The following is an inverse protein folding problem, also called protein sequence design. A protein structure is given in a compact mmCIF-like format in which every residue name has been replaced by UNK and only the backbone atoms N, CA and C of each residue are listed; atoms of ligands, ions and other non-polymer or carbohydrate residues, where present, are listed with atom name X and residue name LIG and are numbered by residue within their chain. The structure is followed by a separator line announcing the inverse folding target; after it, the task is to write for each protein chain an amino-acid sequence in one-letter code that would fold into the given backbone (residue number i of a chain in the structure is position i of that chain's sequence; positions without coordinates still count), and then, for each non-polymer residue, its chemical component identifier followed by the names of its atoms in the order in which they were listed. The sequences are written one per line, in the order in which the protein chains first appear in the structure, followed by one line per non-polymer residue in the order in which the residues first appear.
data_IF_928897301326
#
_entry.id   IF_928897301326
#
_cell.length_a   1.000
_cell.length_b   1.000
_cell.length_c   1.000
_cell.angle_alpha   90.00
_cell.angle_beta   90.00
_cell.angle_gamma   90.00
#
_symmetry.space_group_name_H-M   'P 1'
#
loop_
_entity.id
_entity.type
_entity.pdbx_description
1 polymer ?
#
# COMPACT_ATOMS: atom_id res chain seq x y z
N UNK A 1 -15.90 39.25 -17.22
CA UNK A 1 -15.96 37.97 -15.91
C UNK A 1 -15.87 36.60 -16.96
N UNK A 2 -14.83 36.12 -16.62
CA UNK A 2 -13.83 34.60 -17.31
C UNK A 2 -14.36 34.24 -16.39
N UNK A 3 -14.79 32.86 -16.80
CA UNK A 3 -15.32 31.60 -15.96
C UNK A 3 -14.22 30.67 -15.97
N UNK A 4 -13.76 30.39 -14.88
CA UNK A 4 -13.17 29.45 -14.70
C UNK A 4 -13.01 28.17 -15.02
N UNK A 5 -12.34 27.61 -15.82
CA UNK A 5 -11.96 26.35 -16.44
C UNK A 5 -11.87 25.03 -15.44
N UNK A 6 -12.88 24.71 -14.54
CA UNK A 6 -12.60 23.82 -14.13
C UNK A 6 -11.57 22.99 -14.59
N UNK A 7 -10.76 22.14 -14.13
CA UNK A 7 -9.61 21.24 -14.43
C UNK A 7 -10.93 19.91 -14.49
N UNK A 8 -10.44 19.14 -15.77
CA UNK A 8 -11.31 17.84 -15.95
C UNK A 8 -10.07 17.06 -14.89
N UNK A 9 -10.88 15.89 -14.44
CA UNK A 9 -9.82 15.41 -13.62
C UNK A 9 -9.12 14.14 -14.46
N UNK A 10 -7.97 13.74 -14.37
CA UNK A 10 -7.06 13.26 -15.55
C UNK A 10 -7.84 11.77 -15.81
N UNK A 11 -8.26 11.57 -16.79
CA UNK A 11 -8.75 10.72 -16.78
C UNK A 11 -7.78 9.73 -17.61
N UNK A 12 -7.15 8.38 -17.10
CA UNK A 12 -6.28 7.73 -17.41
C UNK A 12 -7.28 6.77 -17.98
N UNK A 13 -6.53 6.55 -19.87
CA UNK A 13 -7.25 5.63 -20.16
C UNK A 13 -7.09 4.40 -19.73
N UNK A 14 -8.02 3.29 -19.56
CA UNK A 14 -8.29 2.20 -19.24
C UNK A 14 -7.41 1.12 -20.17
N UNK A 15 -6.82 1.32 -21.15
CA UNK A 15 -6.64 0.43 -22.06
C UNK A 15 -6.01 -0.42 -21.94
N UNK A 16 -4.98 -0.55 -20.43
CA UNK A 16 -4.04 -1.57 -20.14
C UNK A 16 -4.41 -2.73 -19.07
N UNK A 17 -5.65 -2.40 -18.53
CA UNK A 17 -6.16 -3.07 -17.78
C UNK A 17 -6.87 -4.64 -18.71
N UNK A 18 -6.79 -5.45 -18.57
CA UNK A 18 -6.93 -6.88 -19.15
C UNK A 18 -8.24 -6.65 -17.94
N UNK A 19 -9.66 -6.76 -18.51
CA UNK A 19 -11.15 -6.99 -17.16
C UNK A 19 -11.34 -6.40 -16.29
N UNK A 20 -11.60 -5.21 -16.76
CA UNK A 20 -13.04 -4.13 -16.00
C UNK A 20 -12.98 -3.06 -16.28
N UNK A 21 -14.12 -2.26 -16.87
CA UNK A 21 -14.61 -1.20 -17.47
C UNK A 21 -15.17 -0.63 -15.70
N UNK A 22 -14.48 -0.76 -14.90
CA UNK A 22 -14.41 0.27 -13.96
C UNK A 22 -13.30 1.75 -13.92
N UNK A 23 -14.24 2.99 -13.88
CA UNK A 23 -13.54 4.00 -13.29
C UNK A 23 -12.37 3.74 -12.12
N UNK A 24 -11.17 4.09 -12.82
CA UNK A 24 -9.97 3.88 -11.67
C UNK A 24 -10.00 4.39 -10.57
N UNK A 25 -11.19 4.82 -9.72
CA UNK A 25 -10.76 5.69 -8.68
C UNK A 25 -9.45 5.20 -7.44
N UNK A 26 -9.45 5.71 -5.92
CA UNK A 26 -8.76 5.61 -5.29
C UNK A 26 -8.82 3.96 -4.49
N UNK A 27 -10.42 3.83 -4.36
CA UNK A 27 -10.20 2.86 -3.90
C UNK A 27 -10.43 1.73 -4.19
N UNK A 28 -10.40 1.80 -5.77
CA UNK A 28 -9.85 0.53 -6.74
C UNK A 28 -8.70 0.23 -7.50
N UNK A 29 -7.68 1.61 -7.25
CA UNK A 29 -6.86 1.41 -7.17
C UNK A 29 -5.97 0.70 -6.08
N UNK A 30 -6.31 1.08 -4.59
CA UNK A 30 -5.25 0.81 -3.37
C UNK A 30 -6.24 -0.26 -2.56
N UNK A 31 -7.81 -0.93 -3.14
CA UNK A 31 -8.05 -1.49 -1.87
C UNK A 31 -9.40 -2.82 -2.77
N UNK A 32 -9.58 -2.38 -3.60
CA UNK A 32 -10.46 -3.21 -4.29
C UNK A 32 -10.03 -4.31 -5.21
N UNK A 33 -9.16 -3.38 -6.52
CA UNK A 33 -8.48 -4.18 -7.38
C UNK A 33 -7.55 -5.19 -6.86
N UNK A 34 -7.38 -6.77 -7.75
CA UNK A 34 -7.17 -7.79 -7.29
C UNK A 34 -5.78 -8.16 -6.50
N UNK A 35 -4.79 -7.42 -7.23
CA UNK A 35 -3.41 -6.89 -6.72
C UNK A 35 -3.09 -6.61 -5.97
N UNK A 36 -4.16 -5.25 -5.15
CA UNK A 36 -3.68 -4.41 -4.16
C UNK A 36 -4.39 -5.65 -2.80
N UNK A 37 -5.65 -6.18 -3.61
CA UNK A 37 -6.21 -7.10 -2.00
C UNK A 37 -5.05 -8.48 -2.03
N UNK A 38 -4.04 -8.97 -2.87
CA UNK A 38 -3.35 -9.83 -2.63
C UNK A 38 -2.04 -9.35 -1.89
N UNK A 39 -1.94 -8.42 -2.39
CA UNK A 39 -0.57 -7.52 -1.62
C UNK A 39 -1.23 -7.21 0.16
N UNK A 40 -2.44 -6.74 0.23
CA UNK A 40 -2.49 -6.54 2.03
C UNK A 40 -2.98 -7.54 2.27
N UNK A 41 -3.24 -8.69 1.96
CA UNK A 41 -4.10 -10.19 2.62
C UNK A 41 -2.16 -10.40 2.75
N UNK A 42 -1.11 -10.66 2.03
CA UNK A 42 0.41 -10.76 2.34
C UNK A 42 1.00 -9.98 3.69
N UNK A 43 0.21 -8.65 3.35
CA UNK A 43 1.15 -8.15 4.54
C UNK A 43 0.76 -8.29 5.85
N UNK A 44 -1.17 -8.24 5.69
CA UNK A 44 -1.47 -8.34 6.95
C UNK A 44 -0.97 -9.66 7.79
N UNK A 45 -0.92 -10.80 6.85
CA UNK A 45 -0.12 -12.41 7.88
C UNK A 45 0.92 -11.94 8.10
N UNK A 46 1.55 -11.20 7.11
CA UNK A 46 2.81 -11.33 7.84
C UNK A 46 3.41 -10.56 8.85
N UNK A 47 1.90 -9.44 9.48
CA UNK A 47 2.07 -8.57 10.29
C UNK A 47 1.27 -9.05 11.59
N UNK A 48 1.08 -10.55 11.10
CA UNK A 48 0.05 -11.02 12.62
C UNK A 48 -1.16 -10.82 12.35
N UNK A 49 -1.94 -10.30 11.51
CA UNK A 49 -2.95 -8.87 11.58
C UNK A 49 -4.02 -9.72 11.00
N UNK A 50 -5.11 -10.13 11.73
CA UNK A 50 -6.37 -11.04 10.66
C UNK A 50 -6.87 -10.07 9.90
N UNK A 51 -6.60 -10.31 8.40
CA UNK A 51 -7.43 -9.48 7.52
C UNK A 51 -8.91 -8.96 7.77
N UNK A 52 -9.29 -7.61 8.05
CA UNK A 52 -10.68 -7.18 7.91
C UNK A 52 -10.72 -6.60 6.53
N UNK A 53 -11.89 -7.13 6.05
CA UNK A 53 -11.90 -6.70 4.72
C UNK A 53 -12.51 -5.15 4.28
N UNK A 54 -10.98 -4.58 3.99
CA UNK A 54 -10.73 -3.28 3.86
C UNK A 54 -11.57 -2.60 2.45
N UNK A 55 -12.25 -1.79 2.48
CA UNK A 55 -13.08 -1.47 1.31
C UNK A 55 -12.41 -0.50 0.75
N UNK A 56 -11.77 0.70 1.46
CA UNK A 56 -10.55 1.81 0.87
C UNK A 56 -9.34 1.99 1.93
N UNK A 57 -8.83 2.10 1.33
CA UNK A 57 -7.39 2.72 2.33
C UNK A 57 -7.56 3.92 3.43
N UNK A 58 -8.69 4.54 3.61
CA UNK A 58 -9.46 5.36 4.20
C UNK A 58 -9.43 4.48 5.56
N UNK A 59 -10.41 3.20 5.31
CA UNK A 59 -10.91 2.30 6.63
C UNK A 59 -9.57 1.57 6.89
N UNK A 60 -8.51 1.09 5.73
CA UNK A 60 -7.57 0.72 6.66
C UNK A 60 -7.25 1.61 7.81
N UNK A 61 -6.98 2.76 7.39
CA UNK A 61 -5.83 3.79 8.27
C UNK A 61 -6.95 4.07 9.73
N UNK A 62 -8.54 4.32 9.42
CA UNK A 62 -9.24 4.23 10.66
C UNK A 62 -9.06 2.89 11.65
N UNK A 63 -8.94 1.97 10.78
CA UNK A 63 -9.16 0.94 11.86
C UNK A 63 -7.78 0.88 12.39
N UNK A 64 -6.46 1.42 11.70
CA UNK A 64 -5.55 0.88 12.69
C UNK A 64 -5.52 2.07 14.20
N UNK A 65 -6.15 3.07 13.70
CA UNK A 65 -6.72 3.83 14.56
C UNK A 65 -7.44 3.97 16.06
N UNK A 66 -8.17 3.03 15.58
CA UNK A 66 -9.13 2.62 16.32
C UNK A 66 -8.85 1.27 17.21
N UNK A 67 -7.99 0.94 16.55
CA UNK A 67 -7.13 -0.13 17.25
C UNK A 67 -6.44 -0.32 18.52
N UNK A 68 -6.72 -1.19 19.30
CA UNK A 68 -6.07 -1.55 20.79
C UNK A 68 -4.58 -1.83 20.87
N UNK A 69 -4.00 -1.38 19.37
CA UNK A 69 -2.72 -1.47 19.12
C UNK A 69 -1.55 0.37 19.73
N UNK A 70 -0.74 -0.41 20.90
CA UNK A 70 0.12 0.76 21.07
C UNK A 70 1.59 0.65 20.87
N UNK A 71 2.07 2.16 21.40
CA UNK A 71 3.77 1.70 21.23
C UNK A 71 4.20 1.32 20.33
N UNK A 72 5.60 0.82 20.57
CA UNK A 72 6.22 0.46 19.30
C UNK A 72 5.51 -0.38 18.28
N UNK A 73 4.37 -1.59 18.75
CA UNK A 73 3.31 -2.33 17.49
C UNK A 73 2.83 -1.32 16.48
N UNK A 74 2.16 -0.23 17.33
CA UNK A 74 1.17 0.77 16.43
C UNK A 74 2.33 1.46 15.55
N UNK A 75 2.94 1.65 15.67
CA UNK A 75 3.81 2.88 14.88
C UNK A 75 4.73 1.64 13.70
N UNK A 76 5.32 0.49 14.06
CA UNK A 76 5.08 -0.25 12.64
C UNK A 76 4.38 -0.62 12.06
N UNK A 77 2.99 -1.11 12.16
CA UNK A 77 2.11 -1.28 11.46
C UNK A 77 1.78 0.01 10.34
N UNK A 78 1.47 1.07 10.95
CA UNK A 78 1.43 2.33 10.90
C UNK A 78 2.16 2.73 9.44
N UNK A 79 3.75 2.79 9.96
CA UNK A 79 4.74 2.44 8.65
C UNK A 79 4.66 1.75 7.42
N UNK A 80 4.72 0.25 7.88
CA UNK A 80 4.47 -0.95 7.48
C UNK A 80 3.11 -0.71 5.94
N UNK A 81 1.53 -0.27 6.56
CA UNK A 81 0.39 0.51 5.84
C UNK A 81 0.97 1.74 5.19
N UNK A 82 2.10 2.82 5.40
CA UNK A 82 2.06 3.84 4.29
C UNK A 82 3.07 3.54 3.21
N UNK A 83 4.27 2.34 3.91
CA UNK A 83 4.97 2.19 2.68
C UNK A 83 4.30 1.21 1.53
N UNK A 84 3.20 0.24 2.10
CA UNK A 84 2.58 -1.00 1.04
C UNK A 84 1.66 0.72 0.22
N UNK A 85 0.91 1.58 0.80
CA UNK A 85 0.26 2.50 -0.43
C UNK A 85 1.28 2.89 -1.15
N UNK A 86 2.35 3.32 -0.61
CA UNK A 86 3.31 4.42 -1.65
C UNK A 86 3.83 3.36 -2.69
N UNK A 87 4.19 2.04 -2.05
CA UNK A 87 4.69 1.22 -3.46
C UNK A 87 3.52 0.95 -4.06
N UNK A 88 2.17 0.56 -3.91
CA UNK A 88 1.29 -0.04 -4.78
C UNK A 88 0.92 1.51 -5.98
N UNK A 89 0.78 2.53 -5.42
CA UNK A 89 0.75 3.45 -6.00
C UNK A 89 1.90 3.83 -7.47
N UNK A 90 3.75 3.74 -6.57
CA UNK A 90 4.58 3.37 -7.57
C UNK A 90 4.31 2.32 -8.78
N UNK A 91 4.18 1.10 -7.95
CA UNK A 91 3.98 -0.34 -9.52
C UNK A 91 2.82 0.60 -10.45
N UNK A 92 1.90 1.19 -10.04
CA UNK A 92 1.07 1.32 -10.93
C UNK A 92 1.66 2.44 -11.83
N UNK A 93 2.09 3.60 -11.45
CA UNK A 93 2.85 4.25 -12.03
C UNK A 93 3.84 4.35 -13.42
N UNK A 94 4.66 2.96 -12.64
CA UNK A 94 5.86 2.38 -13.12
C UNK A 94 4.99 2.15 -14.70
N UNK A 95 3.97 1.31 -14.25
CA UNK A 95 3.02 0.32 -15.43
C UNK A 95 2.45 1.36 -16.50
N UNK A 96 2.02 2.57 -16.35
CA UNK A 96 1.34 3.44 -17.07
C UNK A 96 2.75 4.49 -17.72
N UNK A 97 3.63 4.68 -17.25
CA UNK A 97 4.67 5.89 -17.67
C UNK A 97 5.60 5.17 -18.04
N UNK A 98 6.54 3.90 -17.43
CA UNK A 98 7.27 3.54 -18.12
C UNK A 98 7.21 2.11 -18.92
N UNK A 99 5.99 1.49 -19.21
CA UNK A 99 5.97 0.08 -19.69
C UNK A 99 6.36 -0.58 -19.30
N UNK A 100 7.21 -0.59 -17.85
CA UNK A 100 7.66 -1.89 -17.25
C UNK A 100 6.80 -2.86 -17.17
N UNK A 101 7.15 -4.00 -17.72
CA UNK A 101 6.68 -5.33 -16.88
C UNK A 101 7.27 -5.83 -15.91
N UNK A 102 7.11 -4.72 -14.46
CA UNK A 102 7.81 -4.83 -13.15
C UNK A 102 6.87 -6.17 -13.07
N UNK A 103 7.35 -7.31 -12.62
CA UNK A 103 6.92 -8.18 -11.84
C UNK A 103 6.12 -8.50 -10.51
N UNK A 104 4.68 -8.79 -10.56
CA UNK A 104 3.96 -8.52 -9.45
C UNK A 104 4.58 -9.24 -8.03
N UNK A 105 5.05 -9.99 -8.46
CA UNK A 105 6.17 -11.72 -7.71
C UNK A 105 7.30 -10.49 -6.59
N UNK A 106 7.54 -9.38 -6.42
CA UNK A 106 8.37 -8.27 -5.84
C UNK A 106 7.94 -7.29 -5.06
N UNK A 107 6.87 -7.14 -5.47
CA UNK A 107 5.81 -6.00 -4.84
C UNK A 107 6.40 -5.80 -3.23
N UNK A 108 5.41 -7.45 -2.47
CA UNK A 108 5.78 -7.61 -0.92
C UNK A 108 7.16 -7.77 -0.81
N UNK A 109 7.89 -8.12 -1.43
CA UNK A 109 9.70 -8.09 -0.91
C UNK A 109 9.76 -6.75 -0.46
N UNK A 110 9.23 -6.20 -1.68
CA UNK A 110 10.24 -4.55 -1.93
C UNK A 110 9.20 -3.67 -0.43
N UNK A 111 8.21 -4.28 -0.29
CA UNK A 111 7.35 -3.44 0.59
C UNK A 111 8.44 -3.45 1.94
N UNK A 112 8.57 -5.02 2.50
CA UNK A 112 9.30 -5.41 3.51
C UNK A 112 10.46 -5.09 3.50
N UNK A 113 11.62 -4.80 2.12
CA UNK A 113 12.55 -4.13 2.41
C UNK A 113 12.55 -2.45 3.07
N UNK A 114 11.55 -2.33 1.99
CA UNK A 114 11.76 -0.64 1.90
C UNK A 114 11.16 0.02 3.19
N UNK A 115 10.19 -1.25 3.94
CA UNK A 115 9.35 -0.58 5.03
C UNK A 115 10.73 -0.92 6.69
N UNK A 116 11.74 -1.97 6.46
CA UNK A 116 12.96 -1.98 7.23
C UNK A 116 13.60 -0.41 6.77
N UNK A 117 13.95 -0.74 5.82
CA UNK A 117 15.03 0.83 5.76
C UNK A 117 14.49 1.85 6.21
N UNK A 118 13.49 2.30 6.08
CA UNK A 118 12.52 3.30 6.74
C UNK A 118 12.50 3.73 8.10
N UNK A 119 12.08 2.48 8.89
CA UNK A 119 11.89 2.67 9.78
C UNK A 119 13.42 2.12 10.75
N UNK A 120 14.13 1.87 10.00
CA UNK A 120 15.80 1.83 10.94
C UNK A 120 16.48 3.25 10.87
N UNK A 121 15.90 3.83 9.50
CA UNK A 121 16.69 5.18 9.70
C UNK A 121 16.00 6.08 10.55
N UNK A 122 15.00 6.36 10.46
CA UNK A 122 13.98 6.93 11.36
C UNK A 122 13.92 6.90 12.73
N UNK A 123 14.15 5.63 13.26
CA UNK A 123 13.97 4.99 15.03
C UNK A 123 14.54 3.71 14.46
N UNK A 124 16.06 3.80 15.11
CA UNK A 124 16.87 2.44 15.49
C UNK A 124 16.38 1.76 16.32
N UNK A 125 15.44 2.16 17.68
CA UNK A 125 14.79 1.22 18.24
C UNK A 125 14.18 0.42 18.21
N UNK A 126 13.14 1.29 17.19
CA UNK A 126 11.67 -0.25 16.61
C UNK A 126 12.14 -1.74 15.63
N UNK A 127 13.71 -2.01 15.73
CA UNK A 127 13.77 -2.97 15.06
C UNK A 127 14.94 -3.50 15.52
N UNK A 128 14.90 -4.74 15.51
CA UNK A 128 15.82 -5.87 16.13
C UNK A 128 17.40 -6.22 15.31
N UNK A 129 16.34 -6.89 13.95
CA UNK A 129 17.12 -7.20 13.07
C UNK A 129 16.31 -7.69 11.65
N UNK A 130 16.63 -7.86 10.56
CA UNK A 130 16.75 -8.27 9.01
C UNK A 130 15.83 -9.34 9.69
N UNK A 131 16.56 -10.51 10.15
CA UNK A 131 15.81 -11.93 10.31
C UNK A 131 14.81 -12.08 11.08
N UNK A 132 14.34 -11.01 12.20
CA UNK A 132 13.72 -10.94 12.92
C UNK A 132 12.42 -10.20 12.07
N UNK A 133 12.61 -9.24 11.65
CA UNK A 133 11.75 -8.13 10.42
C UNK A 133 11.37 -9.32 9.37
N UNK A 134 12.03 -9.80 9.08
CA UNK A 134 10.57 -10.92 7.81
C UNK A 134 9.85 -12.13 8.73
N UNK A 135 10.67 -12.30 9.59
CA UNK A 135 9.71 -13.55 10.71
C UNK A 135 8.14 -12.81 10.72
N UNK A 136 8.43 -11.74 11.72
CA UNK A 136 7.24 -11.01 12.45
C UNK A 136 7.86 -9.52 12.49
N UNK A 137 7.66 -8.67 12.32
CA UNK A 137 8.00 -7.21 12.59
C UNK A 137 6.99 -6.89 13.94
N UNK A 138 6.22 -7.09 14.90
CA UNK A 138 5.22 -6.43 15.73
C UNK A 138 6.21 -7.26 16.88
#
# INVERSE_FOLDING_TARGET
MRKLKVDKPITIPASLFDKGNELEDSSHLFSTCIVAVDIWNAIFVWLGITPTGTNSIGDLLLWIDNSNLVGKKKKVIEAVCLISCCSIWRFRNDKIFKNESTWKDGIVDSIKKLSFLWICNRSKKLVSSWTNWLMNPT
#
